data_IF_436946662329
#
_entry.id   IF_436946662329
#
_cell.length_a   1.000
_cell.length_b   1.000
_cell.length_c   1.000
_cell.angle_alpha   90.00
_cell.angle_beta   90.00
_cell.angle_gamma   90.00
#
_symmetry.space_group_name_H-M   'P 1'
#
loop_
_entity.id
_entity.type
_entity.pdbx_description
1 polymer ?
#
# COMPACT_ATOMS: atom_id res chain seq x y z
N UNK A 1 -52.78 -29.36 10.57
CA UNK A 1 -51.71 -30.02 9.57
C UNK A 1 -51.94 -29.76 8.44
N UNK A 2 -51.42 -29.35 7.66
CA UNK A 2 -51.32 -29.20 6.11
C UNK A 2 -50.69 -30.37 5.82
N UNK A 3 -51.38 -30.97 3.98
CA UNK A 3 -50.42 -32.12 4.31
C UNK A 3 -49.37 -31.87 3.05
N UNK A 4 -48.32 -32.54 3.63
CA UNK A 4 -47.18 -32.14 2.88
C UNK A 4 -47.35 -32.66 1.14
N UNK A 5 -46.98 -31.29 0.36
CA UNK A 5 -47.44 -31.57 -1.10
C UNK A 5 -46.74 -32.93 -1.88
N UNK A 6 -47.59 -33.69 -2.64
CA UNK A 6 -46.91 -34.90 -2.88
C UNK A 6 -46.30 -34.57 -4.20
N UNK A 7 -45.06 -35.14 -4.26
CA UNK A 7 -44.04 -34.97 -5.55
C UNK A 7 -44.39 -35.97 -6.60
N UNK A 8 -44.55 -35.52 -8.02
CA UNK A 8 -44.84 -36.31 -9.26
C UNK A 8 -43.99 -36.03 -9.92
N UNK A 9 -43.43 -36.59 -10.98
CA UNK A 9 -42.98 -36.93 -12.20
C UNK A 9 -43.20 -35.00 -12.95
N UNK A 10 -42.66 -34.85 -13.47
CA UNK A 10 -43.01 -33.51 -14.35
C UNK A 10 -43.35 -32.50 -13.19
N UNK A 11 -42.79 -32.25 -11.64
CA UNK A 11 -42.76 -31.49 -11.22
C UNK A 11 -41.77 -30.19 -10.99
N UNK A 12 -41.49 -28.74 -10.92
CA UNK A 12 -40.68 -28.46 -10.94
C UNK A 12 -40.15 -28.19 -9.30
N UNK A 13 -39.14 -28.22 -9.32
CA UNK A 13 -38.33 -28.39 -7.42
C UNK A 13 -36.65 -27.78 -7.44
N UNK A 14 -36.52 -26.50 -6.65
CA UNK A 14 -35.28 -26.18 -6.42
C UNK A 14 -34.42 -27.22 -5.52
N UNK A 15 -33.41 -27.64 -6.41
CA UNK A 15 -32.13 -28.17 -5.55
C UNK A 15 -30.75 -27.52 -6.10
N UNK A 16 -30.43 -26.94 -4.25
CA UNK A 16 -29.13 -26.55 -4.16
C UNK A 16 -29.48 -25.30 -4.81
N UNK A 17 -30.55 -24.42 -4.58
CA UNK A 17 -30.60 -23.09 -5.79
C UNK A 17 -31.18 -22.72 -6.85
N UNK A 18 -30.95 -24.15 -7.53
CA UNK A 18 -31.17 -24.63 -9.03
C UNK A 18 -32.36 -24.95 -9.57
N UNK A 19 -32.94 -24.45 -10.57
CA UNK A 19 -34.41 -25.53 -11.05
C UNK A 19 -34.06 -27.14 -11.64
N UNK A 20 -34.52 -27.96 -11.14
CA UNK A 20 -34.83 -28.92 -11.43
C UNK A 20 -36.22 -29.59 -11.61
N UNK A 21 -36.22 -30.45 -12.87
CA UNK A 21 -37.42 -31.68 -12.79
C UNK A 21 -37.36 -32.97 -12.19
N UNK A 22 -38.36 -33.22 -11.55
CA UNK A 22 -38.48 -34.91 -11.06
C UNK A 22 -39.17 -35.57 -12.76
N UNK A 23 -37.55 -36.54 -13.17
CA UNK A 23 -38.22 -37.33 -13.92
C UNK A 23 -38.59 -38.83 -13.31
N UNK A 24 -38.61 -38.72 -11.81
CA UNK A 24 -39.06 -40.29 -11.18
C UNK A 24 -39.39 -39.63 -9.82
N UNK A 25 -40.78 -39.57 -9.55
CA UNK A 25 -41.19 -39.86 -8.35
C UNK A 25 -41.24 -41.01 -7.20
N UNK A 26 -40.93 -40.89 -5.93
CA UNK A 26 -41.15 -42.35 -5.06
C UNK A 26 -40.63 -41.82 -3.58
N UNK A 27 -41.13 -42.47 -2.78
CA UNK A 27 -41.42 -42.44 -1.48
C UNK A 27 -40.10 -42.09 -0.67
N UNK A 28 -39.11 -42.93 -1.17
CA UNK A 28 -37.40 -42.92 -0.20
C UNK A 28 -36.60 -41.97 -1.29
N UNK A 29 -36.82 -41.98 -2.38
CA UNK A 29 -35.78 -41.20 -3.55
C UNK A 29 -36.69 -41.19 -4.44
N UNK A 30 -36.09 -40.18 -5.09
CA UNK A 30 -36.82 -39.13 -6.33
C UNK A 30 -35.49 -38.99 -7.51
N UNK A 31 -36.07 -39.29 -8.42
CA UNK A 31 -34.54 -39.15 -9.65
C UNK A 31 -34.98 -37.42 -10.09
N UNK A 32 -34.02 -36.61 -10.22
CA UNK A 32 -34.22 -35.19 -10.23
C UNK A 32 -32.89 -34.98 -11.88
N UNK A 33 -33.60 -34.57 -13.11
CA UNK A 33 -33.13 -33.55 -13.68
C UNK A 33 -32.46 -32.21 -13.46
N UNK A 34 -30.97 -31.66 -13.66
CA UNK A 34 -30.86 -30.61 -13.24
C UNK A 34 -30.69 -29.89 -14.59
N UNK A 35 -30.39 -28.54 -14.39
CA UNK A 35 -30.20 -27.47 -15.52
C UNK A 35 -28.61 -27.64 -16.40
N UNK A 36 -28.07 -28.48 -15.74
CA UNK A 36 -27.02 -29.14 -16.02
C UNK A 36 -27.14 -30.44 -17.52
N UNK A 37 -28.39 -31.14 -17.20
CA UNK A 37 -29.34 -32.19 -18.05
C UNK A 37 -28.66 -33.31 -17.25
N UNK A 38 -27.75 -33.34 -16.07
CA UNK A 38 -27.28 -34.55 -15.52
C UNK A 38 -28.81 -34.87 -14.61
N UNK A 39 -29.18 -36.19 -14.62
CA UNK A 39 -29.88 -37.08 -13.44
C UNK A 39 -29.11 -37.69 -12.26
N UNK A 40 -30.03 -36.81 -11.30
CA UNK A 40 -29.37 -36.96 -10.01
C UNK A 40 -30.13 -37.69 -8.75
N UNK A 41 -29.90 -38.67 -8.15
CA UNK A 41 -30.73 -39.36 -7.07
C UNK A 41 -31.31 -38.63 -5.82
N UNK A 42 -31.83 -38.26 -5.51
CA UNK A 42 -31.91 -37.83 -3.63
C UNK A 42 -33.45 -37.97 -3.73
N UNK A 43 -33.64 -37.60 -1.98
CA UNK A 43 -34.13 -37.56 -0.98
C UNK A 43 -35.42 -36.39 -1.25
N UNK A 44 -36.74 -36.85 -0.78
CA UNK A 44 -38.24 -35.71 -1.74
C UNK A 44 -37.56 -34.41 -0.30
N UNK A 45 -36.77 -34.45 0.72
CA UNK A 45 -37.06 -33.67 1.64
C UNK A 45 -35.36 -32.89 0.68
N UNK A 46 -34.62 -33.05 0.32
CA UNK A 46 -33.85 -32.46 -0.27
C UNK A 46 -33.81 -31.84 -1.67
N UNK A 47 -35.09 -31.15 -2.12
CA UNK A 47 -35.59 -30.53 -2.99
C UNK A 47 -36.99 -29.90 -2.03
N UNK A 48 -37.42 -28.72 -2.73
CA UNK A 48 -38.19 -27.38 -2.38
C UNK A 48 -39.26 -27.84 -3.84
N UNK A 49 -40.54 -27.95 -3.49
CA UNK A 49 -41.34 -27.73 -4.86
C UNK A 49 -41.42 -26.48 -5.03
N UNK A 50 -41.73 -26.20 -6.51
CA UNK A 50 -41.67 -24.77 -6.85
C UNK A 50 -43.10 -24.59 -7.61
N UNK A 51 -43.58 -25.64 -8.52
CA UNK A 51 -44.26 -25.92 -9.63
C UNK A 51 -45.03 -27.25 -9.50
N UNK A 52 -46.43 -27.10 -9.97
CA UNK A 52 -46.85 -28.97 -9.59
C UNK A 52 -46.53 -29.43 -11.36
N UNK A 53 -46.09 -28.83 -12.00
CA UNK A 53 -46.20 -29.28 -13.58
C UNK A 53 -47.31 -28.83 -14.25
N UNK A 54 -47.35 -29.54 -15.38
CA UNK A 54 -46.11 -30.29 -16.15
C UNK A 54 -44.91 -29.43 -16.59
N UNK A 55 -44.22 -29.98 -16.22
CA UNK A 55 -42.69 -29.62 -16.97
C UNK A 55 -42.13 -30.21 -17.77
N UNK A 56 -42.06 -30.14 -18.75
CA UNK A 56 -41.19 -31.44 -19.59
C UNK A 56 -40.09 -31.48 -20.05
N UNK A 57 -39.47 -30.27 -19.79
CA UNK A 57 -38.33 -29.92 -20.02
C UNK A 57 -37.57 -28.70 -19.67
N UNK A 58 -36.30 -28.56 -18.45
CA UNK A 58 -35.57 -27.42 -18.12
C UNK A 58 -35.87 -26.42 -18.94
N UNK A 59 -35.53 -26.59 -20.81
CA UNK A 59 -35.46 -26.03 -21.40
C UNK A 59 -36.92 -24.64 -21.57
N UNK A 60 -37.67 -25.03 -21.10
CA UNK A 60 -39.60 -24.53 -20.76
C UNK A 60 -39.40 -23.23 -20.30
N UNK A 61 -38.03 -23.15 -19.38
CA UNK A 61 -38.21 -22.28 -18.40
C UNK A 61 -37.34 -21.12 -19.27
N UNK A 62 -37.97 -20.55 -20.22
CA UNK A 62 -37.40 -18.92 -20.80
C UNK A 62 -37.89 -18.42 -20.67
N UNK A 63 -36.96 -17.15 -19.87
CA UNK A 63 -37.60 -15.89 -19.67
C UNK A 63 -38.91 -15.20 -19.82
N UNK A 64 -39.63 -15.20 -19.09
CA UNK A 64 -40.86 -14.81 -19.36
C UNK A 64 -41.35 -13.27 -18.61
N UNK A 65 -41.36 -12.23 -19.36
CA UNK A 65 -41.64 -10.63 -18.74
C UNK A 65 -43.02 -10.60 -17.89
N UNK A 66 -42.89 -10.17 -16.87
CA UNK A 66 -44.22 -10.00 -15.97
C UNK A 66 -44.46 -8.90 -16.23
N UNK A 67 -45.58 -8.43 -14.91
CA UNK A 67 -45.42 -7.15 -14.61
C UNK A 67 -45.35 -6.91 -12.87
N UNK A 68 -44.07 -7.53 -13.14
CA UNK A 68 -42.54 -6.97 -11.64
C UNK A 68 -43.15 -5.76 -10.73
N UNK A 69 -42.92 -4.57 -11.14
CA UNK A 69 -43.12 -3.48 -10.38
C UNK A 69 -44.86 -3.18 -9.99
N UNK A 70 -45.76 -3.65 -10.91
CA UNK A 70 -47.07 -3.44 -10.32
C UNK A 70 -47.61 -4.45 -9.15
N UNK A 71 -46.58 -5.56 -9.31
CA UNK A 71 -46.82 -6.23 -8.23
C UNK A 71 -45.74 -6.31 -6.95
N UNK A 72 -44.76 -5.42 -7.21
CA UNK A 72 -44.37 -4.32 -5.76
C UNK A 72 -44.70 -3.95 -5.42
N UNK A 73 -44.72 -2.95 -6.46
CA UNK A 73 -46.19 -1.84 -5.49
C UNK A 73 -47.28 -2.18 -5.17
N UNK A 74 -47.90 -3.01 -5.01
CA UNK A 74 -48.79 -3.80 -4.48
C UNK A 74 -48.06 -4.54 -3.20
N UNK A 75 -47.50 -5.05 -2.84
CA UNK A 75 -47.42 -6.32 -1.88
C UNK A 75 -45.63 -5.60 -1.02
N UNK A 76 -45.38 -4.25 -1.17
CA UNK A 76 -44.06 -3.65 -0.77
C UNK A 76 -44.74 -3.94 1.04
N UNK A 77 -43.43 -4.40 1.77
CA UNK A 77 -43.73 -4.60 3.02
C UNK A 77 -44.10 -5.45 3.67
N UNK A 78 -44.84 -6.71 3.19
CA UNK A 78 -45.86 -7.71 3.13
C UNK A 78 -44.48 -8.98 2.65
N UNK A 79 -45.20 -10.32 3.52
CA UNK A 79 -44.65 -11.40 3.23
C UNK A 79 -45.67 -12.30 2.81
N UNK A 80 -45.35 -12.54 1.53
CA UNK A 80 -45.97 -13.31 0.45
C UNK A 80 -45.19 -14.72 0.25
N UNK A 81 -46.10 -15.79 -0.40
CA UNK A 81 -45.68 -17.21 -0.77
C UNK A 81 -45.65 -16.85 -2.30
N UNK A 82 -44.90 -18.08 -2.75
CA UNK A 82 -44.37 -17.83 -4.14
C UNK A 82 -45.63 -17.93 -5.59
N UNK A 83 -46.31 -18.30 -4.98
CA UNK A 83 -47.90 -18.75 -5.57
C UNK A 83 -48.36 -17.02 -5.99
N UNK A 84 -48.52 -16.78 -4.85
CA UNK A 84 -49.15 -15.02 -4.68
C UNK A 84 -48.49 -14.01 -5.34
N UNK A 85 -47.11 -14.25 -5.24
CA UNK A 85 -46.26 -13.88 -5.80
C UNK A 85 -46.28 -13.63 -7.40
N UNK A 86 -46.72 -14.97 -8.21
CA UNK A 86 -46.62 -15.55 -9.60
C UNK A 86 -48.19 -14.84 -10.46
N UNK A 87 -49.08 -15.29 -9.44
CA UNK A 87 -50.38 -15.24 -9.67
C UNK A 87 -50.52 -13.02 -9.93
N UNK A 88 -49.99 -12.51 -9.21
CA UNK A 88 -49.51 -10.84 -9.46
C UNK A 88 -48.90 -10.45 -10.03
N UNK A 89 -47.55 -11.26 -10.17
CA UNK A 89 -46.82 -10.68 -11.59
C UNK A 89 -47.03 -11.03 -12.84
N UNK A 90 -47.34 -12.53 -13.22
CA UNK A 90 -47.02 -13.23 -14.16
C UNK A 90 -48.69 -13.29 -14.40
N UNK A 91 -49.14 -13.48 -15.57
CA UNK A 91 -50.57 -13.80 -16.78
C UNK A 91 -50.98 -15.11 -16.13
N UNK A 92 -50.31 -15.84 -15.93
CA UNK A 92 -50.57 -17.59 -15.55
C UNK A 92 -49.55 -18.41 -15.25
N UNK A 93 -50.36 -19.15 -13.93
CA UNK A 93 -49.59 -20.03 -13.05
C UNK A 93 -48.87 -21.48 -14.22
N UNK A 94 -47.29 -21.06 -14.33
CA UNK A 94 -47.00 -21.87 -15.37
C UNK A 94 -45.45 -22.23 -14.30
N UNK A 95 -44.70 -23.24 -14.61
CA UNK A 95 -43.30 -23.75 -14.29
C UNK A 95 -42.51 -22.20 -14.90
N UNK A 96 -42.45 -22.10 -15.74
CA UNK A 96 -41.71 -20.92 -16.32
C UNK A 96 -41.85 -19.00 -15.58
N UNK A 97 -43.16 -18.91 -15.12
CA UNK A 97 -43.49 -18.00 -14.23
C UNK A 97 -43.00 -18.36 -13.16
N UNK A 98 -43.12 -19.30 -12.03
CA UNK A 98 -42.79 -19.71 -11.14
C UNK A 98 -41.43 -19.10 -11.11
N UNK A 99 -40.77 -19.97 -12.00
CA UNK A 99 -39.09 -20.18 -12.18
C UNK A 99 -38.59 -18.49 -12.18
N UNK A 100 -39.06 -17.72 -13.04
CA UNK A 100 -38.98 -16.16 -13.38
C UNK A 100 -39.20 -15.60 -12.06
N UNK A 101 -40.48 -15.81 -10.96
CA UNK A 101 -40.34 -14.83 -9.93
C UNK A 101 -39.16 -15.50 -9.11
N UNK A 102 -39.55 -16.61 -8.55
CA UNK A 102 -38.60 -17.51 -8.22
C UNK A 102 -36.46 -16.73 -8.24
N UNK A 103 -36.64 -16.29 -9.64
CA UNK A 103 -35.21 -16.09 -9.73
C UNK A 103 -34.89 -14.49 -9.27
N UNK A 104 -36.22 -13.32 -9.82
CA UNK A 104 -36.63 -12.11 -8.92
C UNK A 104 -35.89 -12.17 -7.49
N UNK A 105 -36.57 -13.47 -6.40
CA UNK A 105 -36.17 -13.39 -5.25
C UNK A 105 -35.02 -13.42 -5.31
N UNK A 106 -34.32 -14.66 -5.95
CA UNK A 106 -32.70 -14.92 -5.73
C UNK A 106 -32.06 -13.77 -6.14
N UNK A 107 -31.87 -12.71 -7.25
CA UNK A 107 -31.59 -11.35 -7.82
C UNK A 107 -31.73 -10.70 -6.26
N UNK A 108 -32.35 -10.48 -5.37
CA UNK A 108 -32.01 -10.10 -4.18
C UNK A 108 -33.04 -8.01 -4.29
N UNK A 109 -32.74 -7.96 -5.29
CA UNK A 109 -33.74 -6.58 -5.52
C UNK A 109 -34.73 -5.78 -4.62
N UNK A 110 -36.01 -6.77 -5.36
CA UNK A 110 -37.53 -6.35 -4.67
C UNK A 110 -38.16 -7.71 -3.64
N UNK A 111 -37.41 -8.55 -4.07
CA UNK A 111 -37.73 -9.73 -2.97
C UNK A 111 -36.73 -10.38 -2.08
N UNK A 112 -36.67 -11.14 -0.91
CA UNK A 112 -35.87 -12.34 -0.73
C UNK A 112 -36.76 -13.14 0.18
N UNK A 113 -35.76 -14.10 0.50
CA UNK A 113 -36.63 -15.11 1.39
C UNK A 113 -36.57 -16.85 1.19
N UNK A 114 -37.47 -17.25 1.29
CA UNK A 114 -38.06 -18.95 0.84
C UNK A 114 -39.17 -19.02 0.20
N UNK A 115 -39.42 -20.26 -0.44
CA UNK A 115 -40.89 -19.92 -1.62
C UNK A 115 -42.23 -19.91 -0.18
N UNK A 116 -42.29 -20.80 0.48
CA UNK A 116 -42.94 -20.24 1.51
C UNK A 116 -43.69 -19.24 2.63
N UNK A 117 -42.32 -17.81 1.97
CA UNK A 117 -42.00 -16.64 3.01
C UNK A 117 -41.33 -16.29 2.18
N UNK A 118 -41.70 -15.20 1.24
CA UNK A 118 -40.95 -14.36 0.67
C UNK A 118 -41.43 -12.74 0.98
N UNK A 119 -40.16 -12.47 1.13
CA UNK A 119 -40.37 -10.67 1.85
C UNK A 119 -40.28 -9.78 0.44
N UNK A 120 -41.40 -8.98 0.79
CA UNK A 120 -41.02 -7.85 -0.73
C UNK A 120 -40.87 -6.46 0.39
N UNK A 121 -39.23 -6.26 -0.44
CA UNK A 121 -38.52 -4.77 0.17
C UNK A 121 -39.66 -4.02 -0.15
N UNK A 122 -39.52 -2.81 0.68
CA UNK A 122 -40.33 -1.43 0.65
C UNK A 122 -39.37 -0.53 -0.41
N UNK A 123 -40.25 0.35 -0.51
CA UNK A 123 -39.10 1.50 -1.83
C UNK A 123 -38.29 1.89 -0.87
N UNK A 124 -37.51 1.98 -0.02
CA UNK A 124 -36.81 2.28 1.11
C UNK A 124 -35.33 1.50 1.21
N UNK A 125 -35.93 -0.01 1.06
CA UNK A 125 -35.17 -1.04 1.47
C UNK A 125 -34.71 -1.41 -0.36
N UNK A 126 -35.49 -1.13 -1.48
CA UNK A 126 -34.93 -1.19 -2.78
C UNK A 126 -33.97 0.17 -2.90
N UNK A 127 -34.37 1.45 -2.60
CA UNK A 127 -33.96 2.44 -3.02
C UNK A 127 -32.33 2.53 -2.23
N UNK A 128 -32.08 1.81 -0.83
CA UNK A 128 -30.81 1.21 -0.01
C UNK A 128 -30.11 0.20 -1.33
N UNK A 129 -30.51 -1.18 -1.41
CA UNK A 129 -29.47 -1.91 -2.32
C UNK A 129 -29.28 -1.79 -3.50
N UNK A 130 -30.27 -0.44 -4.05
CA UNK A 130 -30.10 -0.06 -5.49
C UNK A 130 -28.92 0.97 -5.48
N UNK A 131 -28.60 1.73 -4.70
CA UNK A 131 -27.57 2.42 -4.14
C UNK A 131 -26.32 1.67 -3.56
N UNK A 132 -26.27 0.87 -2.79
CA UNK A 132 -25.16 -0.36 -2.99
C UNK A 132 -24.93 -0.61 -3.91
N UNK A 133 -25.80 -1.51 -4.63
CA UNK A 133 -25.09 -1.74 -5.88
C UNK A 133 -24.69 -0.63 -7.15
N UNK A 134 -24.91 0.24 -7.07
CA UNK A 134 -23.93 1.44 -8.03
C UNK A 134 -23.53 1.87 -7.35
N UNK A 135 -23.04 2.08 -5.86
CA UNK A 135 -21.55 2.41 -5.43
C UNK A 135 -20.51 0.98 -5.62
N UNK A 136 -20.83 0.33 -5.33
CA UNK A 136 -20.04 -0.94 -5.75
C UNK A 136 -19.62 -1.07 -7.14
N UNK A 137 -20.52 -1.03 -7.93
CA UNK A 137 -20.61 -0.84 -9.52
C UNK A 137 -19.72 0.30 -10.45
N UNK A 138 -19.57 1.86 -9.30
CA UNK A 138 -19.17 2.52 -9.42
C UNK A 138 -17.30 2.45 -9.17
N UNK A 139 -17.18 1.83 -7.85
CA UNK A 139 -15.99 1.78 -7.01
C UNK A 139 -15.47 0.53 -8.65
N UNK A 140 -15.74 -0.36 -8.65
CA UNK A 140 -15.71 -1.40 -9.77
C UNK A 140 -14.99 -0.47 -11.16
N UNK A 141 -15.73 0.00 -11.50
CA UNK A 141 -15.34 1.21 -12.58
C UNK A 141 -14.23 2.09 -12.52
N UNK A 142 -14.26 2.52 -11.21
CA UNK A 142 -12.94 3.46 -11.09
C UNK A 142 -11.59 2.44 -10.87
N UNK A 143 -11.66 1.18 -10.22
CA UNK A 143 -10.58 0.55 -10.20
C UNK A 143 -10.46 0.24 -11.67
N UNK A 144 -11.03 -0.16 -12.47
CA UNK A 144 -10.81 -0.32 -13.60
C UNK A 144 -10.31 0.20 -15.08
N UNK A 145 -10.81 1.99 -14.62
CA UNK A 145 -10.18 3.13 -15.36
C UNK A 145 -8.55 3.09 -14.96
N UNK A 146 -8.38 2.94 -13.72
CA UNK A 146 -7.09 3.13 -12.78
C UNK A 146 -6.47 2.06 -13.29
N UNK A 147 -6.68 0.81 -13.42
CA UNK A 147 -5.77 -0.13 -14.22
C UNK A 147 -6.00 -0.07 -15.69
N UNK A 148 -6.27 0.52 -16.55
CA UNK A 148 -6.37 1.06 -17.38
C UNK A 148 -5.11 1.96 -17.93
N UNK A 149 -5.70 2.91 -17.71
CA UNK A 149 -4.40 3.81 -17.07
C UNK A 149 -2.78 3.03 -16.73
N UNK A 150 -3.05 2.71 -15.80
CA UNK A 150 -1.24 2.08 -15.39
C UNK A 150 -1.06 1.16 -16.54
N UNK A 151 -1.88 0.17 -17.25
CA UNK A 151 -1.30 -0.52 -18.27
C UNK A 151 -0.99 0.59 -19.51
N UNK A 152 -1.28 1.52 -19.77
CA UNK A 152 -1.24 2.61 -20.93
C UNK A 152 0.27 3.45 -20.26
N UNK A 153 0.47 3.22 -19.17
CA UNK A 153 2.07 3.68 -18.64
C UNK A 153 1.32 5.31 -18.31
N UNK A 154 0.37 5.84 -17.62
CA UNK A 154 0.15 6.89 -17.46
C UNK A 154 -0.58 6.39 -15.98
N UNK A 155 -0.94 7.95 -14.99
CA UNK A 155 -1.49 7.94 -13.78
C UNK A 155 -2.02 9.36 -13.73
N UNK A 156 -2.96 9.35 -12.89
CA UNK A 156 -3.52 10.89 -12.48
C UNK A 156 -3.48 11.10 -10.98
N UNK A 157 -3.80 12.57 -10.38
CA UNK A 157 -3.28 12.44 -8.86
C UNK A 157 -3.95 11.85 -8.03
N UNK A 158 -5.30 11.27 -8.33
CA UNK A 158 -6.66 10.50 -7.66
C UNK A 158 -5.69 9.59 -7.30
N UNK A 159 -5.06 8.92 -8.32
CA UNK A 159 -4.53 7.28 -8.39
C UNK A 159 -3.37 7.58 -7.31
N UNK A 160 -3.11 8.37 -6.33
CA UNK A 160 -1.98 8.38 -5.17
C UNK A 160 -1.91 7.85 -4.26
N UNK A 161 -3.50 7.54 -3.27
CA UNK A 161 -3.77 6.66 -2.30
C UNK A 161 -4.10 5.40 -3.10
N UNK A 162 -4.13 4.94 -4.15
CA UNK A 162 -3.98 3.80 -4.64
C UNK A 162 -2.67 2.91 -4.73
N UNK A 163 -2.05 4.06 -5.44
CA UNK A 163 -0.41 3.36 -5.49
C UNK A 163 0.44 3.29 -4.45
N UNK A 164 -0.31 4.06 -3.02
CA UNK A 164 0.75 3.91 -1.76
C UNK A 164 1.22 2.44 -1.78
N UNK A 165 0.41 1.55 -2.02
CA UNK A 165 0.42 -0.12 -2.19
C UNK A 165 1.64 -0.35 -2.73
N UNK A 166 2.21 -0.06 -4.03
CA UNK A 166 3.00 -0.04 -4.81
C UNK A 166 4.49 0.64 -4.26
N UNK A 167 4.05 1.77 -3.62
CA UNK A 167 5.16 2.53 -3.00
C UNK A 167 5.72 2.00 -1.86
N UNK A 168 4.97 1.29 -1.11
CA UNK A 168 5.21 0.58 0.31
C UNK A 168 5.80 -0.61 -0.51
N UNK A 169 5.68 -1.36 -1.45
CA UNK A 169 6.26 -2.36 -1.88
C UNK A 169 7.38 -2.19 -2.69
N UNK A 170 7.76 -0.95 -3.58
CA UNK A 170 9.00 -0.65 -3.71
C UNK A 170 9.79 -0.21 -2.91
N UNK A 171 9.40 0.30 -1.60
CA UNK A 171 10.09 0.56 -0.31
C UNK A 171 10.80 -0.57 1.03
N UNK A 172 10.47 -1.70 0.29
CA UNK A 172 10.27 -3.12 1.08
C UNK A 172 9.52 -2.63 2.44
N UNK A 173 8.48 -2.07 2.48
CA UNK A 173 7.83 -1.61 3.86
C UNK A 173 6.85 -2.61 3.59
N UNK A 174 6.11 -3.61 3.04
CA UNK A 174 5.30 -4.18 2.66
C UNK A 174 5.67 -5.48 1.17
N UNK A 175 5.28 -6.62 1.62
CA UNK A 175 5.84 -7.66 0.54
C UNK A 175 4.83 -7.68 -0.40
N UNK A 176 3.39 -7.24 -0.40
CA UNK A 176 2.20 -7.67 -1.37
C UNK A 176 1.53 -6.49 -1.77
N UNK A 177 1.64 -6.49 -2.97
CA UNK A 177 0.59 -4.93 -3.66
C UNK A 177 -0.55 -5.91 -4.34
N UNK A 178 -1.78 -5.11 -4.15
CA UNK A 178 -2.92 -4.93 -5.14
C UNK A 178 -2.89 -5.13 -6.08
N UNK A 179 -2.16 -3.86 -6.21
CA UNK A 179 -2.17 -2.98 -7.74
C UNK A 179 -0.99 -4.00 -8.79
N UNK A 180 0.09 -4.68 -8.13
CA UNK A 180 1.17 -5.88 -8.69
C UNK A 180 0.11 -6.59 -9.36
N UNK A 181 -0.34 -7.31 -8.14
CA UNK A 181 -1.06 -8.74 -8.83
C UNK A 181 -2.52 -8.48 -9.46
N UNK A 182 -2.96 -7.29 -9.51
CA UNK A 182 -4.17 -7.12 -10.20
C UNK A 182 -3.75 -6.71 -11.92
N UNK A 183 -2.22 -6.32 -11.96
CA UNK A 183 -1.25 -5.94 -13.03
C UNK A 183 -0.66 -7.34 -13.71
N UNK A 184 -0.90 -8.67 -13.01
CA UNK A 184 0.05 -9.65 -13.81
C UNK A 184 1.30 -9.43 -13.24
N UNK A 185 2.44 -8.59 -12.74
CA UNK A 185 3.14 -8.27 -12.01
C UNK A 185 4.00 -9.60 -11.29
N UNK A 186 5.02 -9.51 -11.30
CA UNK A 186 5.58 -10.30 -9.82
C UNK A 186 5.85 -9.16 -8.71
N UNK A 187 5.56 -9.65 -7.56
CA UNK A 187 5.50 -9.26 -6.60
C UNK A 187 6.67 -9.05 -5.92
N UNK A 188 7.75 -7.98 -6.76
CA UNK A 188 9.35 -7.19 -6.18
C UNK A 188 9.03 -5.88 -6.05
N UNK A 189 10.71 -5.70 -5.17
CA UNK A 189 10.77 -3.97 -4.84
C UNK A 189 11.18 -3.80 -6.24
N UNK A 190 11.60 -3.94 -7.00
CA UNK A 190 12.40 -3.93 -7.98
C UNK A 190 10.97 -3.70 -9.21
N UNK A 191 10.64 -4.68 -9.31
CA UNK A 191 9.46 -4.65 -10.05
C UNK A 191 8.63 -3.48 -9.89
N UNK A 192 8.15 -3.26 -8.47
CA UNK A 192 6.89 -1.91 -8.12
C UNK A 192 7.89 -0.47 -8.36
N UNK A 193 9.32 -0.40 -8.52
CA UNK A 193 10.23 0.76 -8.48
C UNK A 193 9.69 0.76 -10.28
N UNK A 194 10.37 -0.43 -10.76
CA UNK A 194 9.72 -0.26 -12.34
C UNK A 194 9.03 0.50 -12.99
N UNK A 195 7.13 -0.03 -12.25
CA UNK A 195 6.21 0.37 -12.48
C UNK A 195 5.79 1.88 -12.72
N UNK A 196 6.63 2.17 -11.13
CA UNK A 196 6.46 3.64 -10.63
C UNK A 196 6.80 4.83 -11.71
N UNK A 197 8.44 4.30 -11.97
CA UNK A 197 8.99 4.95 -13.30
C UNK A 197 8.28 4.75 -14.54
N UNK A 198 7.69 3.58 -14.87
CA UNK A 198 7.00 3.31 -16.28
C UNK A 198 5.75 4.08 -16.11
N UNK A 199 5.15 4.88 -15.03
CA UNK A 199 4.09 5.38 -15.23
C UNK A 199 4.04 6.85 -14.92
N UNK A 200 5.33 7.46 -14.51
CA UNK A 200 5.89 8.89 -14.37
C UNK A 200 5.25 9.02 -13.08
N UNK A 201 5.10 8.10 -11.99
CA UNK A 201 4.54 8.52 -10.68
C UNK A 201 5.86 8.42 -9.77
N UNK A 202 7.38 8.15 -10.17
CA UNK A 202 8.51 8.53 -9.70
C UNK A 202 9.32 8.76 -10.88
N UNK A 203 10.33 9.66 -10.51
CA UNK A 203 11.74 10.04 -11.39
C UNK A 203 12.69 9.17 -12.09
N UNK A 204 13.65 9.38 -12.85
CA UNK A 204 15.06 8.67 -12.41
C UNK A 204 15.59 9.27 -11.69
N UNK A 205 15.51 9.90 -10.62
CA UNK A 205 16.13 10.76 -9.79
C UNK A 205 15.64 10.49 -8.18
N UNK A 206 14.53 9.37 -8.37
CA UNK A 206 13.94 8.72 -7.34
C UNK A 206 14.95 7.51 -6.68
N UNK A 207 15.38 7.76 -5.51
CA UNK A 207 16.35 7.05 -4.87
C UNK A 207 15.41 6.27 -4.06
N UNK A 208 15.40 4.75 -3.87
CA UNK A 208 14.78 3.88 -2.89
C UNK A 208 16.05 3.55 -1.87
N UNK A 209 16.76 3.58 -1.87
CA UNK A 209 17.58 3.15 -0.92
C UNK A 209 17.96 3.42 0.53
N UNK A 210 18.08 4.71 0.85
CA UNK A 210 17.82 5.29 2.12
C UNK A 210 16.49 4.57 2.90
N UNK A 211 15.63 4.92 1.87
CA UNK A 211 14.37 4.55 3.06
C UNK A 211 14.47 3.02 3.36
N UNK A 212 14.78 2.14 2.06
CA UNK A 212 14.85 0.26 2.38
C UNK A 212 15.77 -0.07 3.51
N UNK A 213 17.14 0.64 2.92
CA UNK A 213 17.87 0.67 4.91
C UNK A 213 17.48 0.93 6.19
N UNK A 214 16.24 2.26 6.32
CA UNK A 214 15.92 2.71 7.32
C UNK A 214 17.00 3.64 7.45
N UNK A 215 17.45 4.50 6.97
CA UNK A 215 18.33 5.38 7.18
C UNK A 215 17.59 7.01 6.89
N UNK A 216 18.12 7.67 8.53
CA UNK A 216 17.62 8.84 8.61
C UNK A 216 18.06 9.78 7.22
N UNK A 217 16.94 10.39 6.47
CA UNK A 217 17.32 11.47 5.23
C UNK A 217 16.97 12.66 5.87
N UNK A 218 16.40 12.81 6.90
CA UNK A 218 16.56 14.67 7.30
C UNK A 218 17.64 15.11 8.05
N UNK A 219 17.77 16.50 7.76
CA UNK A 219 19.00 16.63 8.67
C UNK A 219 18.72 16.79 10.27
N UNK A 220 19.61 16.84 11.15
CA UNK A 220 19.39 16.73 12.55
C UNK A 220 18.97 17.96 13.26
N UNK A 221 17.90 18.07 13.91
CA UNK A 221 17.44 18.87 14.23
C UNK A 221 17.52 19.32 15.37
N UNK A 222 18.71 19.77 15.78
CA UNK A 222 19.56 20.04 17.19
C UNK A 222 20.11 21.21 16.64
N UNK A 223 20.23 22.52 18.53
CA UNK A 223 21.75 23.52 18.69
C UNK A 223 22.16 22.89 19.29
N UNK A 224 23.36 23.67 18.83
CA UNK A 224 24.65 23.33 19.52
C UNK A 224 24.75 24.43 20.22
N UNK A 225 25.95 23.75 21.40
CA UNK A 225 26.12 25.04 22.07
C UNK A 225 27.08 25.64 21.63
N UNK A 226 27.73 26.98 21.74
CA UNK A 226 28.70 27.71 21.69
C UNK A 226 29.74 26.68 22.02
N UNK A 227 30.91 27.76 21.13
CA UNK A 227 32.11 26.92 21.74
C UNK A 227 32.84 27.74 23.02
N UNK A 228 33.48 26.66 24.16
CA UNK A 228 33.51 26.73 25.30
C UNK A 228 34.94 28.29 25.42
N UNK A 229 34.70 28.74 25.88
CA UNK A 229 35.65 29.54 26.62
C UNK A 229 37.15 28.97 27.35
N UNK A 230 37.85 28.29 26.34
CA UNK A 230 38.75 27.12 27.22
C UNK A 230 39.98 27.86 26.87
N UNK A 231 41.30 28.15 27.17
CA UNK A 231 42.66 28.12 26.68
C UNK A 231 43.39 27.33 26.05
N UNK A 232 43.65 27.59 24.62
CA UNK A 232 44.11 26.94 22.85
C UNK A 232 45.09 27.67 22.80
N UNK A 233 46.36 26.69 22.17
CA UNK A 233 47.48 27.68 21.89
C UNK A 233 47.23 27.74 20.61
N UNK A 234 47.58 29.47 20.75
CA UNK A 234 47.47 30.21 19.44
C UNK A 234 48.33 29.39 18.39
N UNK A 235 48.32 28.72 17.08
CA UNK A 235 49.25 28.52 16.30
C UNK A 235 48.48 29.57 14.92
N UNK A 236 47.82 30.08 15.10
CA UNK A 236 47.58 31.33 13.71
C UNK A 236 48.61 31.81 13.07
N UNK A 237 49.93 31.70 13.13
CA UNK A 237 51.37 31.88 12.72
C UNK A 237 51.97 30.75 12.29
N UNK A 238 51.09 29.43 12.29
CA UNK A 238 51.73 28.36 11.13
C UNK A 238 50.69 29.09 9.59
N UNK A 239 51.50 28.26 8.96
CA UNK A 239 50.60 28.02 7.65
C UNK A 239 50.04 26.54 7.59
N UNK A 240 48.82 26.79 8.03
CA UNK A 240 47.79 25.73 7.95
C UNK A 240 46.59 25.59 6.46
N UNK A 241 47.37 24.11 6.17
CA UNK A 241 46.19 24.18 4.41
C UNK A 241 45.64 23.17 5.01
N UNK A 242 44.32 23.26 4.22
CA UNK A 242 43.17 22.44 4.42
C UNK A 242 42.95 21.83 2.84
N UNK A 243 43.24 20.71 2.18
CA UNK A 243 43.13 19.86 1.14
C UNK A 243 42.33 18.95 1.31
N UNK A 244 41.77 19.35 -0.13
CA UNK A 244 40.09 18.53 0.07
C UNK A 244 40.15 18.17 -1.86
N UNK A 245 38.85 17.45 -1.41
CA UNK A 245 38.47 17.00 -3.25
C UNK A 245 38.10 18.58 -3.80
N UNK A 246 37.46 18.50 -4.89
CA UNK A 246 36.70 19.75 -5.70
C UNK A 246 35.20 19.69 -4.97
N UNK A 247 34.70 20.72 -4.57
CA UNK A 247 33.27 20.59 -4.43
C UNK A 247 32.92 19.98 -2.53
N UNK A 248 34.19 20.22 -2.19
CA UNK A 248 34.31 19.78 -0.50
C UNK A 248 33.57 20.83 0.47
N UNK A 249 32.60 21.04 1.34
CA UNK A 249 32.23 21.73 2.07
C UNK A 249 32.68 22.12 3.71
N UNK A 250 33.05 20.76 4.16
CA UNK A 250 32.94 20.37 5.69
C UNK A 250 34.32 20.01 5.60
N UNK A 251 35.91 20.99 5.71
CA UNK A 251 37.00 20.42 5.87
C UNK A 251 37.17 20.00 7.29
N UNK A 252 37.41 18.86 7.68
CA UNK A 252 37.70 17.83 8.99
C UNK A 252 39.23 18.56 9.36
N UNK A 253 40.19 18.53 8.51
CA UNK A 253 41.66 18.61 8.53
C UNK A 253 42.30 19.35 7.75
N UNK A 254 43.99 20.09 8.55
CA UNK A 254 44.62 21.12 7.95
C UNK A 254 45.93 20.41 8.13
N UNK A 255 46.94 20.96 7.42
CA UNK A 255 48.21 20.47 7.43
C UNK A 255 49.45 21.95 7.89
N UNK A 256 50.19 21.89 8.95
CA UNK A 256 51.63 22.78 8.52
C UNK A 256 52.76 21.85 8.78
N UNK A 257 53.88 22.57 8.31
CA UNK A 257 55.16 22.13 8.99
C UNK A 257 55.73 23.33 9.08
N UNK A 258 56.70 22.99 10.08
CA UNK A 258 57.97 24.14 10.98
C UNK A 258 58.40 23.36 11.59
N UNK A 259 59.58 23.89 11.52
CA UNK A 259 61.04 23.43 12.51
C UNK A 259 61.16 21.92 12.64
N UNK A 260 60.54 21.08 11.11
CA UNK A 260 61.12 19.78 11.60
C UNK A 260 59.56 18.83 12.47
N UNK A 261 58.49 19.52 12.61
CA UNK A 261 57.20 18.86 13.10
C UNK A 261 56.32 19.00 11.68
N UNK A 262 55.52 17.66 11.63
CA UNK A 262 54.93 17.63 11.10
C UNK A 262 53.25 18.38 12.23
N UNK A 263 52.88 18.97 12.01
CA UNK A 263 50.96 19.19 12.21
C UNK A 263 49.97 18.81 11.61
N UNK A 264 49.34 18.45 12.18
CA UNK A 264 47.61 17.75 12.13
C UNK A 264 46.88 18.49 12.77
N UNK A 265 45.96 19.10 11.90
CA UNK A 265 45.08 20.17 12.65
C UNK A 265 43.57 18.87 12.33
N UNK A 266 43.19 18.92 13.60
CA UNK A 266 41.34 18.13 13.32
C UNK A 266 40.61 19.33 13.66
N UNK A 267 39.33 19.48 13.03
CA UNK A 267 38.32 20.56 13.64
C UNK A 267 37.70 19.51 15.25
N UNK A 268 37.58 20.91 15.87
CA UNK A 268 37.55 20.29 17.31
C UNK A 268 36.25 20.34 17.85
N UNK A 269 35.22 19.36 17.51
CA UNK A 269 34.04 18.60 17.36
C UNK A 269 33.87 18.62 18.67
N UNK A 270 34.63 17.80 19.16
CA UNK A 270 34.38 17.17 20.98
C UNK A 270 34.74 18.72 22.09
N UNK A 271 34.86 19.20 21.73
CA UNK A 271 34.57 20.88 22.06
C UNK A 271 33.19 21.10 22.47
N UNK A 272 32.30 21.25 21.48
CA UNK A 272 31.07 21.18 21.38
C UNK A 272 29.77 19.49 21.79
N UNK A 273 30.46 18.86 21.47
CA UNK A 273 29.36 17.40 21.35
C UNK A 273 30.06 16.64 22.28
N UNK A 274 29.58 16.98 23.92
CA UNK A 274 30.19 15.99 24.58
C UNK A 274 29.56 14.63 24.85
N UNK A 275 30.59 13.50 25.33
CA UNK A 275 29.75 11.86 25.44
C UNK A 275 28.75 11.84 25.75
N UNK A 276 27.61 11.46 25.54
CA UNK A 276 25.54 11.31 26.17
C UNK A 276 25.30 12.41 25.80
N UNK A 277 25.75 13.49 25.50
CA UNK A 277 24.50 14.63 25.14
C UNK A 277 23.57 14.13 23.98
N UNK A 278 22.65 15.36 23.82
CA UNK A 278 21.74 15.15 23.14
C UNK A 278 22.57 14.90 21.24
N UNK A 279 23.57 15.79 20.99
CA UNK A 279 24.28 15.97 19.35
C UNK A 279 24.74 14.25 19.62
N UNK A 280 25.38 13.79 20.33
CA UNK A 280 26.32 12.39 20.16
C UNK A 280 25.63 11.26 20.35
N UNK A 281 24.15 11.16 21.22
CA UNK A 281 22.90 10.68 20.45
C UNK A 281 22.77 10.17 19.13
N UNK A 282 22.67 11.43 18.79
CA UNK A 282 22.14 11.62 17.33
C UNK A 282 23.34 11.55 16.45
N UNK A 283 24.48 11.65 16.51
CA UNK A 283 25.19 11.68 15.89
C UNK A 283 25.70 10.01 15.56
N UNK A 284 25.78 9.35 17.05
CA UNK A 284 25.44 7.64 17.10
C UNK A 284 24.38 6.86 16.61
N UNK A 285 23.38 7.73 16.44
CA UNK A 285 22.17 6.88 15.91
C UNK A 285 22.38 6.76 14.26
N UNK A 286 23.27 7.92 13.65
CA UNK A 286 23.39 7.83 12.45
C UNK A 286 24.24 7.36 11.97
N UNK A 287 25.74 7.51 12.51
CA UNK A 287 26.77 6.99 12.55
C UNK A 287 27.58 7.44 11.37
N UNK A 288 27.54 7.82 10.11
CA UNK A 288 27.99 8.69 9.72
C UNK A 288 27.05 9.92 9.02
N UNK A 289 27.98 11.30 8.70
CA UNK A 289 27.54 12.02 7.03
C UNK A 289 27.16 10.71 6.31
N UNK A 290 25.65 10.77 5.88
CA UNK A 290 25.14 10.11 4.39
C UNK A 290 25.24 10.98 3.52
N UNK A 291 26.66 10.63 2.64
CA UNK A 291 26.48 11.76 0.94
C UNK A 291 26.13 10.89 -0.06
N UNK A 292 24.91 11.02 -0.46
CA UNK A 292 24.28 10.94 -1.79
C UNK A 292 24.66 11.60 -2.77
N UNK A 293 24.55 11.58 -3.95
CA UNK A 293 24.15 12.71 -5.14
C UNK A 293 23.05 13.39 -5.02
N UNK A 294 22.34 13.05 -4.78
CA UNK A 294 21.34 14.21 -4.59
C UNK A 294 21.09 15.47 -3.28
N UNK A 295 22.83 14.88 -2.43
CA UNK A 295 23.07 15.87 -1.41
C UNK A 295 23.55 14.90 -0.09
N UNK A 296 24.50 16.06 1.21
CA UNK A 296 24.72 15.37 1.72
C UNK A 296 23.21 15.61 3.45
N UNK A 297 23.34 13.90 3.71
CA UNK A 297 22.83 14.24 5.11
C UNK A 297 23.80 14.19 6.10
N UNK A 298 24.00 15.44 7.28
CA UNK A 298 25.20 15.35 7.99
C UNK A 298 24.58 14.62 9.45
N UNK A 299 25.73 13.79 9.69
CA UNK A 299 25.29 13.53 11.30
C UNK A 299 25.43 14.57 12.16
N UNK A 300 25.61 15.55 12.35
CA UNK A 300 25.59 16.99 12.97
C UNK A 300 24.86 18.08 12.61
N UNK A 301 24.69 18.78 13.34
CA UNK A 301 23.42 20.19 12.75
C UNK A 301 24.59 20.96 11.81
N UNK A 302 24.29 21.69 10.62
CA UNK A 302 24.68 22.41 10.10
C UNK A 302 25.63 23.43 10.34
N UNK A 303 25.02 23.95 11.31
CA UNK A 303 25.72 24.69 12.26
C UNK A 303 27.33 24.01 12.76
N UNK A 304 27.53 23.21 13.34
CA UNK A 304 28.97 21.96 13.67
C UNK A 304 29.93 23.15 12.59
N UNK A 305 29.33 22.41 11.10
CA UNK A 305 29.94 22.63 10.30
C UNK A 305 30.97 24.13 9.82
N UNK A 306 29.71 25.22 10.13
CA UNK A 306 29.79 26.48 10.19
C UNK A 306 31.06 26.89 11.20
N UNK A 307 30.79 26.33 12.84
CA UNK A 307 31.24 26.82 13.71
C UNK A 307 32.96 26.49 13.82
N UNK A 308 33.29 24.72 13.03
CA UNK A 308 34.17 24.19 13.39
C UNK A 308 35.23 23.65 12.32
N UNK A 309 34.24 23.97 10.75
CA UNK A 309 35.26 23.78 9.83
C UNK A 309 36.08 24.47 9.66
N UNK A 310 37.35 23.54 9.14
CA UNK A 310 38.62 24.09 9.29
C UNK A 310 38.82 25.53 7.62
N UNK A 311 38.99 27.04 8.30
CA UNK A 311 39.11 27.72 7.31
C UNK A 311 37.96 28.42 6.88
N UNK A 312 36.74 27.86 7.31
CA UNK A 312 35.49 28.54 7.00
C UNK A 312 35.03 30.10 7.71
N UNK A 313 36.03 30.04 8.94
CA UNK A 313 35.85 31.33 9.87
C UNK A 313 37.38 31.90 9.87
N UNK A 314 38.04 33.08 9.88
CA UNK A 314 39.14 33.78 9.77
C UNK A 314 40.11 32.45 11.02
N UNK A 315 39.45 32.29 11.97
CA UNK A 315 40.53 31.43 13.06
C UNK A 315 39.12 30.02 13.35
N UNK A 316 40.02 29.09 13.20
CA UNK A 316 38.93 27.70 13.33
C UNK A 316 39.98 27.08 14.69
N UNK A 317 38.98 26.57 15.74
CA UNK A 317 39.40 25.80 16.63
C UNK A 317 39.73 24.32 15.85
N UNK A 318 40.94 24.13 16.51
CA UNK A 318 40.96 22.51 15.86
C UNK A 318 41.72 21.84 17.60
N UNK A 319 42.06 20.49 17.39
CA UNK A 319 43.05 19.68 18.24
C UNK A 319 43.86 19.43 17.14
N UNK A 320 45.05 19.88 18.00
CA UNK A 320 46.02 19.84 16.93
C UNK A 320 47.41 18.65 17.57
N UNK A 321 47.59 18.13 16.79
CA UNK A 321 48.86 16.91 16.63
C UNK A 321 50.25 17.27 16.12
N UNK A 322 51.39 17.67 16.86
CA UNK A 322 52.29 17.91 16.58
C UNK A 322 53.40 16.48 16.55
N UNK A 323 53.67 16.33 15.24
CA UNK A 323 54.29 15.45 15.22
C UNK A 323 55.64 15.20 14.88
N UNK A 324 56.77 15.17 15.58
CA UNK A 324 58.22 14.84 15.27
C UNK A 324 58.43 13.31 14.81
N UNK A 325 59.00 13.23 13.87
CA UNK A 325 59.36 12.11 12.87
C UNK A 325 60.55 11.93 12.78
N UNK A 326 60.77 10.73 12.96
CA UNK A 326 62.81 10.14 12.57
C UNK A 326 62.72 10.01 11.11
N UNK A 327 63.80 9.91 10.26
CA UNK A 327 64.41 9.79 8.76
C UNK A 327 63.53 8.93 8.15
N UNK A 328 63.33 7.60 9.16
CA UNK A 328 62.70 6.01 8.82
C UNK A 328 61.05 6.31 8.79
N UNK A 329 60.64 7.56 9.06
CA UNK A 329 59.27 7.88 9.11
C UNK A 329 58.58 7.50 10.64
N UNK A 330 59.38 6.90 11.52
CA UNK A 330 58.74 6.41 12.77
C UNK A 330 58.61 7.58 13.54
N UNK A 331 57.85 7.31 14.66
CA UNK A 331 57.31 9.28 15.42
C UNK A 331 58.22 8.60 16.45
N UNK A 332 59.07 9.52 16.69
CA UNK A 332 59.85 10.10 17.75
C UNK A 332 59.45 10.87 18.46
N UNK A 333 58.54 11.60 18.59
CA UNK A 333 58.06 12.29 19.66
C UNK A 333 56.77 12.74 19.14
N UNK A 334 55.42 13.02 20.08
CA UNK A 334 54.25 13.66 20.02
C UNK A 334 53.49 15.01 20.53
N UNK A 335 52.74 15.95 20.46
CA UNK A 335 51.78 16.55 21.48
C UNK A 335 50.52 16.81 21.01
N UNK A 336 49.32 16.63 21.84
CA UNK A 336 48.13 16.77 21.37
C UNK A 336 47.49 17.99 22.34
N UNK A 337 47.00 18.92 21.36
CA UNK A 337 46.50 20.15 22.12
C UNK A 337 45.39 20.95 21.71
N UNK A 338 44.23 21.52 22.42
CA UNK A 338 43.23 22.26 21.47
C UNK A 338 44.24 23.62 21.22
N UNK A 339 43.72 23.94 19.97
CA UNK A 339 44.81 25.17 19.33
C UNK A 339 43.29 26.10 18.66
N UNK A 340 43.99 27.23 18.15
CA UNK A 340 43.75 27.89 16.93
C UNK A 340 44.77 28.38 16.11
N UNK A 341 44.06 28.35 14.93
CA UNK A 341 44.60 27.81 13.63
C UNK A 341 43.83 29.26 12.83
N UNK A 342 44.78 29.63 11.32
CA UNK A 342 44.33 29.82 10.49
C UNK A 342 44.66 29.32 9.50
N UNK A 343 43.37 28.99 8.70
CA UNK A 343 43.87 28.06 7.50
C UNK A 343 43.44 28.36 5.79
N UNK A 344 44.12 27.59 5.23
CA UNK A 344 44.11 28.33 3.82
C UNK A 344 43.36 26.93 3.25
N UNK A 345 42.16 26.98 2.01
CA UNK A 345 41.62 25.54 1.93
C UNK A 345 41.77 26.05 0.48
N UNK A 346 42.49 24.53 0.34
CA UNK A 346 42.98 24.22 -1.14
C UNK A 346 42.47 22.81 -1.95
N UNK A 347 42.37 23.00 -3.48
CA UNK A 347 42.19 21.56 -3.73
C UNK A 347 43.16 21.01 -4.31
N UNK A 348 43.00 20.01 -3.95
CA UNK A 348 44.28 18.84 -4.79
C UNK A 348 45.00 19.01 -5.77
N UNK A 349 44.08 19.51 -7.06
CA UNK A 349 44.77 20.02 -7.90
C UNK A 349 45.39 21.50 -8.03
#
# INVERSE_FOLDING_TARGET
>A
MADEPTLHADNLVLYKQRAARIVTAGDKKIDIQTDTGQTVSVRPKDVTLLHAGPLRSLNELKPIKGEVAAAWELLAGETVSLAELVELAFAEDTPAATWAAWQLVTEGLYFSGTPDAIVVHTAETVDEIQRGREAKAAEERIWQEFLTRLHAGTHVPEDAPTLGDVVALALEQRDQSRVMRALAREETPQNAHKLLLDIGFWDETTNPYPQRLGVTTTQPDLTLPDLPDEERRDLTHLIALAIDDEGSTDPDDALSWEDGYLWVHIADVAAIVAPDSLADREARSRGANLYLPEGTIHMLPADATEMLGLGLQVRSPALSFRLQLNDDGTLADYTIMPSWIQVTRLTYE
#
